data_IF_906270456712
#
_entry.id   IF_906270456712
#
_cell.length_a   1.000
_cell.length_b   1.000
_cell.length_c   1.000
_cell.angle_alpha   90.00
_cell.angle_beta   90.00
_cell.angle_gamma   90.00
#
_symmetry.space_group_name_H-M   'P 1'
#
loop_
_entity.id
_entity.type
_entity.pdbx_description
1 polymer ?
#
# COMPACT_ATOMS: atom_id res chain seq x y z
N UNK A 1 -37.48 -51.33 -20.68
CA UNK A 1 -36.79 -50.39 -18.69
C UNK A 1 -35.95 -49.27 -19.48
N UNK A 2 -36.37 -48.50 -18.99
CA UNK A 2 -35.68 -46.91 -19.26
C UNK A 2 -34.67 -46.81 -17.97
N UNK A 3 -33.84 -46.33 -17.87
CA UNK A 3 -32.46 -46.24 -16.88
C UNK A 3 -32.04 -47.48 -16.71
N UNK A 4 -30.87 -47.79 -17.48
CA UNK A 4 -29.53 -47.72 -17.58
C UNK A 4 -28.61 -47.87 -18.18
N UNK A 5 -29.13 -46.98 -19.25
CA UNK A 5 -28.17 -46.36 -20.62
C UNK A 5 -27.43 -45.27 -20.82
N UNK A 6 -27.21 -44.52 -19.64
CA UNK A 6 -27.02 -43.09 -19.97
C UNK A 6 -25.46 -42.91 -18.78
N UNK A 7 -24.71 -44.13 -18.35
CA UNK A 7 -23.24 -44.13 -17.69
C UNK A 7 -22.60 -44.68 -18.59
N UNK A 8 -22.48 -45.22 -20.00
CA UNK A 8 -21.56 -45.89 -20.71
C UNK A 8 -21.38 -44.54 -22.00
N UNK A 9 -21.46 -43.54 -22.27
CA UNK A 9 -21.71 -42.82 -23.23
C UNK A 9 -21.05 -41.46 -23.08
N UNK A 10 -19.76 -41.33 -21.88
CA UNK A 10 -19.40 -40.06 -21.44
C UNK A 10 -17.65 -41.08 -21.19
N UNK A 11 -17.65 -42.05 -21.36
CA UNK A 11 -16.05 -42.69 -21.17
C UNK A 11 -15.13 -42.72 -22.65
N UNK A 12 -15.81 -42.25 -24.01
CA UNK A 12 -15.13 -43.16 -25.24
C UNK A 12 -14.80 -41.53 -26.39
N UNK A 13 -14.76 -40.76 -25.53
CA UNK A 13 -14.57 -39.26 -26.39
C UNK A 13 -13.07 -38.74 -26.38
N UNK A 14 -12.06 -39.58 -25.59
CA UNK A 14 -10.81 -39.04 -25.65
C UNK A 14 -9.66 -39.81 -26.49
N UNK A 15 -9.43 -39.61 -27.25
CA UNK A 15 -8.61 -40.25 -28.27
C UNK A 15 -8.76 -40.15 -29.91
N UNK A 16 -8.20 -39.57 -30.47
CA UNK A 16 -8.37 -38.93 -31.85
C UNK A 16 -8.99 -37.29 -32.34
N UNK A 17 -8.03 -36.77 -31.74
CA UNK A 17 -7.46 -35.62 -32.42
C UNK A 17 -6.32 -35.10 -32.32
N UNK A 18 -5.44 -35.89 -32.43
CA UNK A 18 -3.68 -35.65 -32.57
C UNK A 18 -3.38 -36.28 -34.34
N UNK A 19 -2.99 -35.14 -34.91
CA UNK A 19 -2.46 -35.67 -36.18
C UNK A 19 -3.52 -34.84 -37.43
N UNK A 20 -3.44 -33.69 -37.93
CA UNK A 20 -3.22 -33.00 -39.02
C UNK A 20 -3.46 -31.43 -38.80
N UNK A 21 -2.17 -31.07 -37.91
CA UNK A 21 -1.75 -29.47 -38.74
C UNK A 21 -0.44 -29.72 -38.63
N UNK A 22 0.54 -30.26 -39.89
CA UNK A 22 2.12 -30.42 -40.16
C UNK A 22 2.02 -30.02 -41.74
N UNK A 23 2.43 -29.15 -42.34
CA UNK A 23 2.59 -28.76 -43.83
C UNK A 23 1.33 -28.07 -44.15
N UNK A 24 2.20 -26.56 -44.14
CA UNK A 24 1.71 -25.82 -45.09
C UNK A 24 2.50 -24.40 -44.24
N UNK A 25 4.02 -24.34 -44.30
CA UNK A 25 4.69 -23.17 -44.23
C UNK A 25 6.21 -22.97 -44.99
N UNK A 26 6.03 -22.92 -46.65
CA UNK A 26 7.12 -22.67 -47.52
C UNK A 26 6.10 -21.69 -48.80
N UNK A 27 6.29 -20.43 -48.46
CA UNK A 27 5.58 -19.51 -49.44
C UNK A 27 5.69 -18.03 -48.90
N UNK A 28 5.92 -16.88 -49.83
CA UNK A 28 6.61 -15.86 -49.62
C UNK A 28 5.57 -15.04 -49.00
N UNK A 29 5.77 -14.21 -47.40
CA UNK A 29 5.10 -13.61 -46.99
C UNK A 29 5.07 -11.84 -47.87
N UNK A 30 3.97 -11.76 -47.89
CA UNK A 30 3.44 -10.23 -48.07
C UNK A 30 4.21 -9.52 -47.31
N UNK A 31 4.56 -8.25 -48.14
CA UNK A 31 5.45 -6.92 -46.83
C UNK A 31 4.47 -5.86 -45.87
N UNK A 32 4.93 -5.80 -44.85
CA UNK A 32 4.25 -4.30 -44.00
C UNK A 32 5.02 -3.47 -44.27
N UNK A 33 4.15 -2.06 -43.70
CA UNK A 33 4.45 -1.09 -44.51
C UNK A 33 5.77 -0.31 -43.37
N UNK A 34 6.63 0.21 -44.03
CA UNK A 34 8.10 0.88 -43.78
C UNK A 34 7.57 1.51 -42.40
N UNK A 35 8.53 1.41 -40.97
CA UNK A 35 8.80 1.98 -40.00
C UNK A 35 9.91 3.25 -40.09
N UNK A 36 9.56 4.21 -39.28
CA UNK A 36 10.85 5.26 -39.91
C UNK A 36 12.45 5.38 -39.36
N UNK A 37 13.88 5.36 -39.88
CA UNK A 37 14.72 5.40 -39.41
C UNK A 37 14.98 5.66 -38.13
N UNK A 38 15.88 4.37 -37.44
CA UNK A 38 16.21 4.12 -36.38
C UNK A 38 18.18 4.88 -36.51
N UNK A 39 18.61 6.11 -35.49
CA UNK A 39 20.14 6.22 -35.20
C UNK A 39 20.71 5.01 -34.60
N UNK A 40 21.98 5.03 -35.35
CA UNK A 40 23.01 4.34 -34.99
C UNK A 40 23.33 4.63 -33.44
N UNK A 41 23.47 3.76 -32.30
CA UNK A 41 24.36 3.20 -31.32
C UNK A 41 25.75 2.58 -31.49
N UNK A 42 26.83 2.96 -31.26
CA UNK A 42 28.57 2.33 -31.38
C UNK A 42 28.63 1.39 -30.31
N UNK A 43 29.43 0.08 -31.10
CA UNK A 43 29.95 -0.83 -30.24
C UNK A 43 30.88 -0.23 -28.96
N UNK A 44 31.21 -0.99 -28.09
CA UNK A 44 32.77 -1.04 -27.64
C UNK A 44 32.52 -2.37 -26.81
N UNK A 45 33.65 -3.15 -27.18
CA UNK A 45 33.89 -4.24 -27.07
C UNK A 45 34.61 -4.74 -25.54
N UNK A 46 34.36 -5.63 -24.55
CA UNK A 46 35.14 -6.28 -23.73
C UNK A 46 35.89 -7.22 -24.42
N UNK A 47 37.17 -7.26 -24.05
CA UNK A 47 38.09 -8.30 -24.08
C UNK A 47 38.53 -9.01 -22.81
N UNK A 48 38.88 -10.06 -22.84
CA UNK A 48 38.85 -10.96 -21.52
C UNK A 48 40.63 -11.34 -21.48
N UNK A 49 41.18 -11.39 -20.50
CA UNK A 49 42.03 -11.97 -19.94
C UNK A 49 42.24 -12.58 -17.93
N UNK A 50 42.75 -13.51 -17.91
CA UNK A 50 42.52 -14.01 -16.92
C UNK A 50 44.09 -14.55 -16.49
N UNK A 51 44.50 -14.08 -15.45
CA UNK A 51 45.78 -14.81 -14.71
C UNK A 51 45.80 -14.37 -13.03
N UNK A 52 46.01 -15.81 -11.87
CA UNK A 52 46.34 -16.28 -10.77
C UNK A 52 47.49 -15.48 -9.94
N UNK A 53 47.53 -15.46 -8.70
CA UNK A 53 48.43 -15.96 -8.12
C UNK A 53 48.51 -15.32 -6.77
N UNK A 54 48.29 -15.47 -5.38
CA UNK A 54 49.55 -16.51 -4.59
C UNK A 54 50.05 -15.20 -3.97
N UNK A 55 49.55 -14.59 -2.26
CA UNK A 55 49.98 -15.23 -1.31
C UNK A 55 50.56 -14.13 0.09
N UNK A 56 50.16 -14.17 1.04
CA UNK A 56 50.53 -14.00 2.62
C UNK A 56 51.52 -12.49 2.58
N UNK A 57 51.48 -11.68 3.87
CA UNK A 57 52.15 -11.64 4.80
C UNK A 57 51.24 -10.65 5.99
N UNK A 58 51.20 -10.72 7.17
CA UNK A 58 50.57 -11.04 8.31
C UNK A 58 51.19 -9.59 8.60
N UNK A 59 50.72 -8.50 9.24
CA UNK A 59 51.72 -7.85 10.30
C UNK A 59 50.07 -7.01 11.37
N UNK A 60 50.24 -7.65 12.19
CA UNK A 60 49.44 -7.02 13.62
C UNK A 60 49.67 -5.84 13.95
N UNK A 61 48.13 -5.44 14.27
CA UNK A 61 48.65 -4.18 15.52
C UNK A 61 47.44 -4.04 15.95
N UNK A 62 47.85 -4.04 18.05
CA UNK A 62 46.53 -4.55 18.76
C UNK A 62 45.61 -3.26 18.77
N UNK A 63 44.48 -3.91 19.88
CA UNK A 63 43.50 -3.37 19.91
C UNK A 63 43.28 -1.98 20.71
N UNK A 64 42.61 -0.89 20.79
CA UNK A 64 41.84 0.10 21.40
C UNK A 64 40.48 0.13 21.58
N UNK A 65 39.61 -0.75 22.07
CA UNK A 65 37.90 -0.55 22.20
C UNK A 65 37.75 0.71 22.73
N UNK A 66 36.90 1.30 21.77
CA UNK A 66 36.27 2.83 22.48
C UNK A 66 34.84 2.31 22.05
N UNK A 67 33.79 1.82 23.09
CA UNK A 67 32.46 2.11 22.63
C UNK A 67 31.39 2.77 22.55
N UNK A 68 31.21 3.79 21.43
CA UNK A 68 30.95 4.71 21.24
C UNK A 68 28.83 4.33 20.87
N UNK A 69 28.23 4.81 21.88
CA UNK A 69 26.83 4.51 21.73
C UNK A 69 26.34 5.11 20.66
N UNK A 70 25.60 4.58 19.48
CA UNK A 70 24.60 5.33 18.29
C UNK A 70 23.75 6.14 19.05
N UNK A 71 24.13 7.21 19.82
CA UNK A 71 23.22 8.06 19.70
C UNK A 71 22.06 8.34 19.04
N UNK A 72 21.09 8.26 19.00
CA UNK A 72 19.99 9.13 18.30
C UNK A 72 20.04 10.50 17.80
N UNK A 73 20.08 10.54 16.63
CA UNK A 73 20.07 11.77 15.60
C UNK A 73 19.39 11.74 16.01
N UNK A 74 18.19 12.70 16.55
CA UNK A 74 17.12 13.36 16.52
C UNK A 74 17.56 14.79 15.03
N UNK A 75 17.57 14.67 14.01
CA UNK A 75 17.47 15.45 13.11
C UNK A 75 16.65 16.95 13.34
N UNK A 76 17.16 18.08 13.51
CA UNK A 76 16.22 18.98 13.90
C UNK A 76 15.83 19.75 12.23
N UNK A 77 15.31 19.57 11.70
CA UNK A 77 14.44 19.88 11.02
C UNK A 77 13.40 20.67 11.22
N UNK A 78 12.94 21.19 12.28
CA UNK A 78 11.25 21.53 12.63
C UNK A 78 11.04 23.05 12.50
N UNK A 79 11.50 23.85 11.59
CA UNK A 79 11.05 25.05 11.12
C UNK A 79 9.20 24.86 10.53
N UNK A 80 8.55 24.56 11.79
CA UNK A 80 7.49 24.57 12.17
C UNK A 80 7.21 25.92 12.02
N UNK A 81 6.63 26.39 10.33
CA UNK A 81 5.73 27.76 9.77
C UNK A 81 4.64 27.75 11.07
N UNK A 82 4.63 28.59 11.28
CA UNK A 82 3.22 29.08 12.17
C UNK A 82 2.30 29.30 11.84
N UNK A 83 1.42 28.59 12.54
CA UNK A 83 0.30 27.93 11.37
C UNK A 83 -0.82 29.18 12.44
N UNK A 84 -1.37 29.86 11.33
CA UNK A 84 -1.96 31.40 11.90
C UNK A 84 -3.39 30.73 12.72
N UNK A 85 -3.80 29.55 12.90
CA UNK A 85 -5.36 28.67 13.12
C UNK A 85 -6.33 28.89 12.81
N UNK A 86 -6.18 28.89 11.24
CA UNK A 86 -6.81 29.12 10.41
C UNK A 86 -6.86 28.05 9.01
N UNK A 87 -7.94 27.11 9.11
CA UNK A 87 -7.41 26.48 7.63
C UNK A 87 -8.13 26.73 6.31
N UNK A 88 -7.83 26.38 5.59
CA UNK A 88 -8.39 26.75 4.41
C UNK A 88 -8.82 25.25 3.67
N UNK A 89 -10.44 25.62 2.53
CA UNK A 89 -10.81 24.26 2.10
C UNK A 89 -11.27 24.60 0.45
N UNK A 90 -11.06 23.52 -0.13
CA UNK A 90 -11.57 23.61 -1.42
C UNK A 90 -12.97 24.45 -1.78
N UNK A 91 -13.10 25.14 -2.75
CA UNK A 91 -14.39 25.46 -2.41
C UNK A 91 -15.85 25.26 -2.73
N UNK A 92 -15.40 23.49 -3.25
CA UNK A 92 -16.83 22.37 -3.67
C UNK A 92 -17.07 21.90 -1.94
N UNK A 93 -15.95 21.90 -1.13
CA UNK A 93 -16.22 21.44 0.36
C UNK A 93 -16.99 22.60 1.20
N UNK A 94 -16.60 23.45 0.92
CA UNK A 94 -17.26 25.08 1.20
C UNK A 94 -18.62 24.85 0.95
N UNK A 95 -19.02 24.94 -0.15
CA UNK A 95 -20.64 24.39 -0.61
C UNK A 95 -20.96 23.07 0.08
N UNK A 96 -20.35 22.01 0.16
CA UNK A 96 -21.37 21.12 0.85
C UNK A 96 -20.82 21.21 2.43
N UNK A 97 -20.26 22.31 2.80
CA UNK A 97 -20.44 22.38 4.68
C UNK A 97 -21.93 23.31 4.67
N UNK A 98 -21.83 24.44 3.68
CA UNK A 98 -22.67 25.46 3.36
C UNK A 98 -24.19 24.71 3.44
N UNK A 99 -23.95 23.72 2.62
CA UNK A 99 -25.18 22.78 2.83
C UNK A 99 -25.53 21.96 3.91
N UNK A 100 -24.99 21.26 4.92
CA UNK A 100 -24.46 20.91 5.54
C UNK A 100 -24.66 19.36 5.47
N UNK A 101 -24.12 18.88 4.47
CA UNK A 101 -23.69 17.09 4.29
C UNK A 101 -22.14 16.93 4.78
N UNK A 102 -21.21 17.56 5.18
CA UNK A 102 -19.88 17.25 5.94
C UNK A 102 -19.73 18.66 7.14
N UNK A 103 -19.19 18.24 7.99
CA UNK A 103 -18.85 18.99 9.02
C UNK A 103 -18.05 20.45 8.33
N UNK A 104 -17.05 21.31 9.11
CA UNK A 104 -16.41 22.45 8.67
C UNK A 104 -15.36 21.48 9.24
N UNK A 105 -13.81 22.39 8.20
CA UNK A 105 -12.87 21.82 8.34
C UNK A 105 -11.92 21.21 9.21
N UNK A 106 -12.20 22.35 10.55
CA UNK A 106 -11.77 22.13 12.27
C UNK A 106 -11.83 20.96 12.64
N UNK A 107 -13.35 20.25 12.52
CA UNK A 107 -13.80 19.35 12.96
C UNK A 107 -12.98 18.20 11.90
N UNK A 108 -13.00 18.28 10.74
CA UNK A 108 -12.93 17.25 10.04
C UNK A 108 -11.26 16.75 10.10
N UNK A 109 -10.01 17.64 10.25
CA UNK A 109 -8.84 16.94 10.77
C UNK A 109 -8.82 16.80 12.15
N UNK A 110 -7.66 15.78 11.42
CA UNK A 110 -7.44 15.74 13.01
C UNK A 110 -6.68 16.77 14.01
N UNK A 111 -6.01 16.90 15.09
CA UNK A 111 -5.65 17.87 16.26
C UNK A 111 -4.33 17.75 15.56
N UNK A 112 -3.48 17.58 15.24
CA UNK A 112 -2.21 17.22 14.33
C UNK A 112 -2.20 16.81 12.78
N UNK A 113 -2.73 17.79 12.30
CA UNK A 113 -2.66 17.45 10.57
C UNK A 113 -1.09 17.02 9.99
N UNK A 114 -0.95 16.34 9.43
CA UNK A 114 0.99 16.41 8.76
C UNK A 114 0.45 17.75 7.34
N UNK A 115 1.50 18.38 8.01
CA UNK A 115 1.70 19.49 7.27
C UNK A 115 2.89 19.00 5.91
N UNK A 116 2.71 19.28 4.77
CA UNK A 116 3.28 18.86 3.60
C UNK A 116 3.93 20.24 2.95
N UNK A 117 5.22 20.44 3.19
CA UNK A 117 6.20 21.41 2.61
C UNK A 117 5.98 21.23 1.07
N UNK A 118 5.07 22.26 0.12
CA UNK A 118 5.60 22.44 -1.17
C UNK A 118 6.60 22.11 -2.10
N UNK A 119 6.85 21.64 -2.42
CA UNK A 119 8.14 21.82 -3.89
C UNK A 119 8.25 22.51 -3.80
N UNK A 120 7.49 23.09 -5.25
CA UNK A 120 7.96 24.77 -5.72
C UNK A 120 7.05 25.86 -5.34
N UNK A 121 5.33 25.93 -5.20
CA UNK A 121 4.64 26.95 -4.22
C UNK A 121 3.73 26.09 -3.94
N UNK A 122 3.16 27.14 -2.90
CA UNK A 122 1.53 27.03 -2.42
C UNK A 122 0.30 26.57 -3.45
N UNK A 123 -0.24 25.81 -3.46
CA UNK A 123 -1.04 25.46 -4.20
C UNK A 123 -2.39 26.05 -4.57
N UNK A 124 -2.95 25.85 -6.06
CA UNK A 124 -4.25 26.69 -5.89
C UNK A 124 -5.59 25.13 -5.86
N UNK A 125 -6.47 25.08 -4.98
CA UNK A 125 -7.76 24.54 -5.05
C UNK A 125 -8.31 24.52 -6.48
N UNK A 126 -8.78 23.21 -7.22
CA UNK A 126 -9.48 22.76 -8.09
C UNK A 126 -8.97 22.53 -9.56
N UNK A 127 -9.72 21.92 -10.37
CA UNK A 127 -9.58 21.48 -12.03
C UNK A 127 -9.75 19.79 -11.57
N UNK A 128 -9.10 19.47 -12.39
CA UNK A 128 -9.42 18.12 -12.76
C UNK A 128 -7.89 17.09 -13.47
N UNK A 129 -7.28 16.71 -13.07
CA UNK A 129 -6.31 15.30 -13.04
C UNK A 129 -7.03 14.78 -13.68
N UNK A 130 -6.38 14.52 -14.94
CA UNK A 130 -6.55 13.72 -16.50
C UNK A 130 -5.71 12.66 -16.19
N UNK A 131 -5.44 11.14 -16.35
CA UNK A 131 -5.03 10.37 -16.71
C UNK A 131 -5.31 8.87 -17.24
N UNK A 132 -4.16 8.46 -17.55
CA UNK A 132 -4.64 7.28 -18.15
C UNK A 132 -4.37 5.89 -17.80
N UNK A 133 -4.73 4.46 -17.59
CA UNK A 133 -4.40 2.98 -16.90
C UNK A 133 -4.78 2.39 -17.95
N UNK A 134 -3.77 1.31 -17.66
CA UNK A 134 -4.44 0.05 -18.76
C UNK A 134 -5.63 -1.21 -18.23
N UNK A 135 -6.20 -0.73 -16.82
CA UNK A 135 -7.25 -1.20 -16.20
C UNK A 135 -6.91 -1.84 -14.81
N UNK A 136 -8.02 -2.73 -14.39
CA UNK A 136 -7.85 -3.20 -13.29
C UNK A 136 -6.21 -4.21 -13.09
N UNK A 137 -5.72 -4.61 -14.27
CA UNK A 137 -4.34 -5.26 -13.79
C UNK A 137 -3.10 -4.32 -13.29
N UNK A 138 -3.55 -2.89 -13.99
CA UNK A 138 -3.03 -1.71 -13.55
C UNK A 138 -2.65 -0.93 -12.44
N UNK A 139 -3.07 -1.76 -11.46
CA UNK A 139 -3.45 -1.04 -9.71
C UNK A 139 -2.34 -0.58 -9.60
N UNK A 140 -0.88 -0.76 -9.54
CA UNK A 140 0.16 0.12 -9.36
C UNK A 140 -0.07 1.91 -9.90
N UNK A 141 -0.71 1.63 -11.17
CA UNK A 141 -1.06 3.26 -11.97
C UNK A 141 -1.88 4.16 -10.45
N UNK A 142 -2.93 3.21 -10.25
CA UNK A 142 -3.80 3.63 -8.98
C UNK A 142 -3.11 4.05 -7.72
N UNK A 143 -2.48 2.49 -7.34
CA UNK A 143 -1.72 2.80 -6.03
C UNK A 143 -0.66 4.13 -5.65
N UNK A 144 -0.17 4.01 -6.74
CA UNK A 144 0.86 5.69 -6.77
C UNK A 144 0.34 6.85 -6.36
N UNK A 145 -1.06 6.77 -6.92
CA UNK A 145 -1.37 7.80 -6.44
C UNK A 145 -2.25 8.26 -4.93
N UNK A 146 -2.11 6.65 -4.37
CA UNK A 146 -2.40 7.27 -3.22
C UNK A 146 -1.86 6.22 -2.12
N UNK A 147 -1.09 7.34 -1.84
CA UNK A 147 0.55 6.82 -1.20
C UNK A 147 -0.04 7.62 0.01
N UNK A 148 -0.74 6.70 0.85
CA UNK A 148 -0.74 7.31 2.64
C UNK A 148 -0.83 6.32 3.13
N UNK A 149 0.86 6.39 3.53
CA UNK A 149 1.56 5.08 4.62
C UNK A 149 1.36 5.58 5.88
N UNK A 150 1.18 4.65 7.01
CA UNK A 150 1.95 4.94 8.56
C UNK A 150 3.17 5.33 8.90
N UNK A 151 3.94 4.93 7.97
CA UNK A 151 5.34 5.74 8.31
C UNK A 151 5.93 6.14 6.33
N UNK A 152 6.63 7.09 5.99
CA UNK A 152 7.17 7.18 4.85
C UNK A 152 8.32 7.41 3.97
N UNK A 153 8.73 6.80 3.02
CA UNK A 153 9.93 7.28 2.82
C UNK A 153 9.86 8.82 2.85
N UNK A 154 11.10 9.33 2.72
CA UNK A 154 11.48 10.73 2.59
C UNK A 154 11.99 10.72 0.86
N UNK A 155 11.51 11.97 0.45
CA UNK A 155 11.58 12.52 -0.93
C UNK A 155 12.86 12.05 -1.86
N UNK A 156 14.34 12.34 -0.45
CA UNK A 156 15.45 11.86 -0.85
C UNK A 156 16.05 10.75 -0.33
N UNK A 157 16.49 9.91 -1.07
CA UNK A 157 17.05 8.24 -0.66
C UNK A 157 17.60 8.69 0.93
N UNK A 158 19.15 9.53 1.13
CA UNK A 158 19.55 9.81 1.81
C UNK A 158 18.68 9.92 3.34
N UNK A 159 17.40 10.80 3.25
CA UNK A 159 17.19 11.23 4.09
C UNK A 159 16.40 9.80 5.17
N UNK A 160 15.80 10.07 6.44
CA UNK A 160 15.54 9.03 6.98
C UNK A 160 13.82 9.20 7.03
N UNK A 161 13.49 7.60 7.56
CA UNK A 161 11.89 7.56 7.07
C UNK A 161 11.16 8.72 8.38
N UNK A 162 9.77 9.01 7.69
CA UNK A 162 9.20 10.44 7.76
C UNK A 162 8.34 10.09 8.72
N UNK A 163 7.43 10.35 9.41
CA UNK A 163 5.84 10.64 9.97
C UNK A 163 4.55 10.66 8.52
N UNK A 164 4.15 9.55 8.78
CA UNK A 164 3.06 9.17 8.32
C UNK A 164 1.88 9.49 8.88
N UNK A 165 0.57 8.34 9.05
CA UNK A 165 -0.75 8.70 10.36
C UNK A 165 0.10 8.71 11.38
N UNK A 166 1.29 7.81 11.23
CA UNK A 166 2.13 7.62 12.45
C UNK A 166 2.51 8.50 12.51
N UNK A 167 2.31 9.84 13.60
CA UNK A 167 3.21 10.98 13.77
C UNK A 167 4.76 10.47 14.96
N UNK A 168 4.56 9.56 15.52
CA UNK A 168 6.00 9.32 16.10
C UNK A 168 5.78 7.58 16.00
N UNK A 169 7.14 6.98 16.58
CA UNK A 169 7.45 5.63 16.61
C UNK A 169 8.58 5.19 17.46
N UNK A 170 9.10 4.15 17.92
CA UNK A 170 9.94 4.10 18.96
C UNK A 170 10.39 2.86 19.06
N UNK A 171 11.63 2.36 19.02
CA UNK A 171 12.03 1.10 19.03
C UNK A 171 12.54 0.74 20.38
N UNK A 172 12.38 -0.33 21.32
CA UNK A 172 13.03 -1.23 22.04
C UNK A 172 14.03 -0.98 22.36
N UNK A 173 15.53 -1.22 23.17
CA UNK A 173 16.92 -1.30 22.67
C UNK A 173 17.47 -2.84 22.47
N UNK A 174 16.52 -3.70 21.97
CA UNK A 174 16.64 -5.03 21.31
C UNK A 174 15.98 -5.08 19.93
N UNK A 175 15.38 -3.92 19.87
CA UNK A 175 14.72 -4.44 18.48
C UNK A 175 13.33 -5.05 18.44
N UNK A 176 12.84 -5.69 19.66
CA UNK A 176 11.62 -6.72 19.41
C UNK A 176 10.00 -6.06 19.96
N UNK A 177 10.04 -4.75 19.93
CA UNK A 177 9.21 -3.86 20.49
C UNK A 177 9.32 -3.11 19.52
N UNK A 178 8.48 -2.44 18.54
CA UNK A 178 8.03 -1.39 17.78
C UNK A 178 6.71 -0.28 18.83
N UNK A 179 6.70 0.85 19.05
CA UNK A 179 5.74 1.60 19.57
C UNK A 179 5.74 2.59 18.53
N UNK A 180 3.80 3.13 18.19
CA UNK A 180 3.65 4.02 16.63
C UNK A 180 2.51 4.37 17.76
N UNK A 181 2.62 5.86 17.52
CA UNK A 181 2.00 7.10 17.80
C UNK A 181 1.39 7.31 17.13
N UNK A 182 -0.07 7.36 16.70
CA UNK A 182 -1.08 8.07 15.56
C UNK A 182 -1.71 9.19 16.18
N UNK A 183 -1.71 10.45 14.61
CA UNK A 183 -2.47 11.39 14.72
C UNK A 183 -4.17 11.35 15.55
N UNK A 184 -4.57 11.69 16.69
CA UNK A 184 -6.00 11.94 17.44
C UNK A 184 -6.70 12.61 16.31
N UNK A 185 -8.04 12.18 16.56
CA UNK A 185 -9.37 12.53 15.48
C UNK A 185 -9.06 12.16 13.81
N UNK A 186 -8.12 11.43 13.53
CA UNK A 186 -8.18 11.02 12.21
C UNK A 186 -9.15 10.13 11.65
N UNK A 187 -10.19 10.28 10.70
CA UNK A 187 -11.36 9.71 10.16
C UNK A 187 -11.22 9.10 8.56
N UNK A 188 -11.90 8.25 8.47
CA UNK A 188 -12.20 7.56 7.11
C UNK A 188 -12.89 8.92 6.34
N UNK A 189 -13.07 8.11 5.21
CA UNK A 189 -13.63 8.93 4.04
C UNK A 189 -15.13 9.56 4.45
N UNK A 190 -15.86 8.74 5.15
CA UNK A 190 -17.14 8.25 5.47
C UNK A 190 -17.78 9.40 6.96
N UNK A 191 -16.31 9.98 7.39
CA UNK A 191 -16.49 10.89 8.57
C UNK A 191 -16.50 9.84 10.08
N UNK A 192 -16.54 8.27 9.58
CA UNK A 192 -16.03 7.52 11.17
C UNK A 192 -14.90 7.70 11.08
N UNK A 193 -14.35 7.55 12.71
CA UNK A 193 -13.08 7.83 13.27
C UNK A 193 -12.17 6.53 12.85
N UNK A 194 -10.56 6.98 12.66
CA UNK A 194 -9.72 5.98 12.16
C UNK A 194 -9.22 5.68 13.39
N UNK A 195 -8.99 4.74 13.77
CA UNK A 195 -8.18 4.04 15.31
C UNK A 195 -7.30 2.64 14.94
N UNK A 196 -6.58 2.94 16.01
CA UNK A 196 -5.89 1.07 16.52
C UNK A 196 -6.68 0.04 16.01
N UNK A 197 -8.10 -0.32 16.15
CA UNK A 197 -8.79 -0.97 15.58
C UNK A 197 -9.21 -1.44 14.35
N UNK A 198 -8.76 -0.44 13.60
CA UNK A 198 -8.46 -1.00 12.13
C UNK A 198 -7.40 -1.75 11.88
N UNK A 199 -5.69 -1.48 12.51
CA UNK A 199 -4.94 -2.29 12.70
C UNK A 199 -5.14 -3.34 12.95
N UNK A 200 -5.96 -3.74 14.15
CA UNK A 200 -6.05 -5.02 15.04
C UNK A 200 -7.06 -5.90 13.94
N UNK A 201 -8.23 -5.54 13.30
CA UNK A 201 -8.71 -5.91 12.35
C UNK A 201 -8.34 -6.10 11.54
N UNK A 202 -7.12 -5.50 10.66
CA UNK A 202 -6.57 -6.00 9.65
C UNK A 202 -5.93 -7.26 10.05
N UNK A 203 -5.04 -7.36 11.01
CA UNK A 203 -3.96 -8.14 11.43
C UNK A 203 -4.84 -9.56 11.94
N UNK A 204 -5.84 -9.29 12.55
CA UNK A 204 -6.48 -10.11 13.40
C UNK A 204 -7.21 -11.40 11.85
N UNK A 205 -8.32 -10.64 11.28
CA UNK A 205 -9.35 -10.98 10.48
C UNK A 205 -8.79 -10.66 8.77
N UNK A 206 -7.71 -10.53 8.65
CA UNK A 206 -7.03 -9.90 6.80
C UNK A 206 -5.46 -10.70 6.78
N UNK A 207 -4.81 -10.38 7.54
CA UNK A 207 -3.34 -10.79 7.38
C UNK A 207 -2.97 -12.53 8.15
N UNK A 208 -3.92 -12.41 9.69
CA UNK A 208 -3.63 -14.22 9.95
C UNK A 208 -4.85 -14.98 9.78
N UNK A 209 -5.65 -14.45 8.58
CA UNK A 209 -6.80 -15.37 8.46
C UNK A 209 -6.41 -16.01 7.13
N UNK A 210 -6.50 -17.42 6.95
CA UNK A 210 -5.60 -18.16 6.04
C UNK A 210 -6.80 -18.18 4.92
N UNK A 211 -7.81 -17.62 5.27
CA UNK A 211 -8.68 -17.89 3.46
C UNK A 211 -8.46 -16.66 3.10
N UNK A 212 -8.14 -15.39 3.71
CA UNK A 212 -7.83 -14.48 2.72
C UNK A 212 -6.38 -14.21 2.55
N UNK A 213 -5.86 -14.45 3.82
CA UNK A 213 -4.25 -14.27 3.16
C UNK A 213 -3.53 -15.19 3.16
N UNK A 214 -3.11 -16.28 2.34
CA UNK A 214 -2.36 -17.28 2.07
C UNK A 214 -1.51 -17.58 3.28
N UNK A 215 -0.37 -16.63 3.43
CA UNK A 215 0.39 -16.51 5.04
C UNK A 215 0.76 -15.11 4.95
N UNK A 216 0.92 -14.86 6.58
CA UNK A 216 1.52 -13.57 6.82
C UNK A 216 2.50 -13.50 5.99
N UNK A 217 2.67 -11.99 5.37
CA UNK A 217 3.92 -11.24 4.71
C UNK A 217 5.23 -11.11 5.34
N UNK A 218 6.33 -11.27 4.99
CA UNK A 218 7.19 -11.43 6.18
C UNK A 218 7.84 -10.18 6.41
N UNK A 219 7.35 -9.14 6.18
CA UNK A 219 7.38 -7.75 7.12
C UNK A 219 7.19 -8.23 8.77
N UNK A 220 5.92 -8.95 8.84
CA UNK A 220 5.45 -9.01 9.46
C UNK A 220 6.02 -10.50 10.52
N UNK A 221 6.87 -11.06 10.25
CA UNK A 221 7.32 -12.51 10.46
C UNK A 221 8.79 -12.45 11.22
N UNK A 222 9.42 -13.39 11.58
CA UNK A 222 11.00 -13.13 12.13
C UNK A 222 10.73 -14.93 12.18
N UNK A 223 11.77 -15.53 11.84
CA UNK A 223 11.92 -16.79 11.52
C UNK A 223 10.62 -17.59 11.11
N UNK A 224 9.91 -16.60 10.76
CA UNK A 224 8.37 -17.51 10.23
C UNK A 224 7.69 -17.26 11.04
N UNK A 225 7.82 -16.84 12.58
CA UNK A 225 6.72 -17.06 13.74
C UNK A 225 5.88 -15.27 13.70
N UNK A 226 5.20 -14.91 13.24
CA UNK A 226 4.36 -13.94 13.25
C UNK A 226 4.35 -12.93 14.35
N UNK A 227 4.68 -11.60 14.38
CA UNK A 227 4.00 -10.86 15.28
C UNK A 227 3.19 -10.72 15.93
N UNK A 228 2.94 -9.92 16.95
CA UNK A 228 1.52 -9.98 18.00
C UNK A 228 1.52 -8.32 18.01
N UNK A 229 0.40 -8.05 18.21
CA UNK A 229 -0.19 -6.22 18.67
C UNK A 229 -0.67 -6.43 20.33
N UNK A 230 -0.23 -5.44 20.82
CA UNK A 230 -0.77 -4.80 21.96
C UNK A 230 -1.47 -3.42 21.91
N UNK A 231 -2.41 -3.37 21.91
CA UNK A 231 -3.66 -1.87 22.42
C UNK A 231 -2.93 -1.53 23.37
N UNK A 232 -2.73 -0.40 23.73
CA UNK A 232 -2.70 0.70 24.48
C UNK A 232 -3.13 1.76 25.06
N UNK A 233 -3.88 2.34 23.45
CA UNK A 233 -5.66 3.02 23.72
C UNK A 233 -5.53 3.05 22.39
N UNK A 234 -6.51 4.04 21.76
CA UNK A 234 -7.20 4.35 20.62
C UNK A 234 -5.86 4.94 19.29
N UNK A 235 -5.30 5.03 19.92
CA UNK A 235 -4.09 6.37 19.02
C UNK A 235 -2.78 5.82 19.15
N UNK A 236 -2.36 4.61 19.83
CA UNK A 236 -1.21 3.78 20.37
C UNK A 236 -1.10 2.79 19.98
N UNK A 237 -0.40 1.92 19.66
CA UNK A 237 -0.19 0.33 20.02
C UNK A 237 1.35 -0.17 19.60
N UNK A 238 1.73 -1.18 20.09
CA UNK A 238 3.31 -1.97 19.99
C UNK A 238 3.05 -3.22 19.30
N UNK A 239 3.95 -3.57 17.85
CA UNK A 239 4.09 -4.24 17.35
C UNK A 239 5.34 -5.17 18.12
N UNK A 240 4.88 -6.50 18.40
CA UNK A 240 5.76 -7.22 19.33
C UNK A 240 6.40 -8.45 18.76
N UNK A 241 7.28 -8.35 18.57
CA UNK A 241 8.59 -9.11 17.22
C UNK A 241 8.80 -10.33 18.31
N UNK A 242 9.30 -11.75 17.32
CA UNK A 242 9.85 -12.76 18.29
C UNK A 242 10.99 -12.73 18.55
N UNK A 243 11.83 -11.61 17.39
CA UNK A 243 13.42 -11.17 17.27
C UNK A 243 13.40 -10.02 16.44
N UNK A 244 14.64 -9.56 16.52
CA UNK A 244 14.70 -8.35 16.00
C UNK A 244 14.48 -7.70 14.70
N UNK A 245 13.60 -6.89 14.16
CA UNK A 245 12.66 -6.79 13.04
C UNK A 245 13.06 -5.32 12.18
N UNK A 246 14.23 -5.17 11.88
CA UNK A 246 14.15 -3.86 11.24
C UNK A 246 13.74 -3.55 10.20
N UNK A 247 13.36 -4.63 8.86
CA UNK A 247 12.60 -4.67 8.08
C UNK A 247 10.83 -4.15 8.26
N UNK A 248 10.38 -3.79 9.54
CA UNK A 248 8.91 -3.40 9.30
C UNK A 248 9.13 -2.08 9.11
N UNK A 249 10.11 -1.03 9.42
CA UNK A 249 9.99 0.34 9.32
C UNK A 249 9.93 0.25 7.94
N UNK A 250 10.95 -0.09 6.76
CA UNK A 250 10.81 0.40 5.64
C UNK A 250 10.23 -0.38 4.61
N UNK A 251 9.69 -1.46 5.27
CA UNK A 251 9.05 -2.31 4.05
C UNK A 251 7.92 -2.34 4.17
N UNK A 252 7.32 -2.99 6.03
CA UNK A 252 6.02 -3.13 6.61
C UNK A 252 5.22 -1.73 6.55
N UNK A 253 5.78 -0.75 6.89
CA UNK A 253 5.24 0.76 7.47
C UNK A 253 5.08 1.85 6.36
N UNK A 254 7.07 1.71 6.21
CA UNK A 254 6.81 2.93 5.11
C UNK A 254 6.62 2.32 3.28
N UNK A 255 6.81 1.22 3.30
CA UNK A 255 6.14 1.27 1.61
C UNK A 255 4.63 0.31 1.77
N UNK A 256 4.55 -0.55 2.14
CA UNK A 256 3.70 -1.45 2.26
C UNK A 256 2.50 -0.83 3.30
N UNK A 257 2.90 0.18 4.48
CA UNK A 257 1.87 0.50 5.51
C UNK A 257 0.86 1.29 5.17
N UNK A 258 -0.23 1.34 3.88
CA UNK A 258 -1.17 1.97 3.59
C UNK A 258 -2.44 1.17 3.61
N UNK A 259 -3.41 1.38 2.88
CA UNK A 259 -5.21 0.82 2.94
C UNK A 259 -4.52 -0.39 1.39
N UNK A 260 -3.60 -0.67 1.13
CA UNK A 260 -3.13 -0.77 -0.38
C UNK A 260 -2.24 -2.06 -0.77
N UNK A 261 -2.94 -3.11 -1.73
CA UNK A 261 -4.33 -3.66 -2.13
C UNK A 261 -4.70 -4.67 -1.25
N UNK A 262 -6.23 -4.06 -0.64
CA UNK A 262 -6.30 -4.94 -0.14
C UNK A 262 -6.99 -6.49 0.10
N UNK A 263 -7.80 -6.21 -1.68
CA UNK A 263 -8.03 -7.70 -2.64
C UNK A 263 -6.71 -8.31 -3.66
N UNK A 264 -6.10 -7.80 -3.61
CA UNK A 264 -4.74 -8.32 -4.46
C UNK A 264 -3.41 -8.98 -3.81
N UNK A 265 -2.66 -8.08 -3.80
CA UNK A 265 -1.53 -8.06 -2.86
C UNK A 265 -0.91 -8.08 -1.46
N UNK A 266 -2.89 -7.99 -0.83
CA UNK A 266 -3.15 -7.77 0.57
C UNK A 266 -1.82 -6.96 1.49
N UNK A 267 -1.15 -6.13 0.93
CA UNK A 267 0.10 -5.34 1.34
C UNK A 267 -0.99 -4.63 2.17
N UNK A 268 -0.88 -4.12 3.03
CA UNK A 268 -1.10 -3.11 4.45
C UNK A 268 -0.98 -3.38 5.48
N UNK A 269 -1.73 -2.68 6.10
CA UNK A 269 -1.27 -2.63 7.95
C UNK A 269 -2.74 -2.03 8.74
N UNK A 270 -4.00 -1.79 8.15
CA UNK A 270 -4.93 -1.13 8.24
C UNK A 270 -5.86 -1.31 7.14
N UNK A 271 -7.14 -1.59 8.29
CA UNK A 271 -8.30 -1.87 6.81
C UNK A 271 -10.21 -1.08 7.55
N UNK A 272 -10.98 -0.70 6.91
CA UNK A 272 -11.65 -0.04 7.97
C UNK A 272 -12.79 -1.24 8.62
N UNK A 273 -12.48 -1.23 10.21
CA UNK A 273 -13.30 -2.58 10.61
C UNK A 273 -14.41 -1.99 10.72
N UNK A 274 -15.28 -1.13 10.66
CA UNK A 274 -16.36 -0.54 10.86
C UNK A 274 -17.26 -1.10 9.60
N UNK A 275 -16.80 -0.83 8.95
CA UNK A 275 -17.08 -0.99 7.12
C UNK A 275 -16.94 -2.55 6.48
N UNK A 276 -15.78 -3.25 7.31
CA UNK A 276 -15.42 -4.73 6.14
C UNK A 276 -16.21 -5.59 7.65
N UNK A 277 -15.73 -5.30 8.87
CA UNK A 277 -15.90 -6.32 9.67
C UNK A 277 -18.13 -7.16 9.11
N UNK A 278 -18.78 -6.58 8.90
CA UNK A 278 -19.70 -7.33 8.90
C UNK A 278 -19.83 -7.86 7.48
N UNK A 279 -19.03 -8.09 6.58
CA UNK A 279 -18.85 -9.01 5.65
C UNK A 279 -17.87 -9.85 5.99
N UNK A 280 -17.08 -10.28 7.08
CA UNK A 280 -16.19 -11.43 7.35
C UNK A 280 -16.47 -12.57 7.93
N UNK A 281 -17.03 -13.48 7.68
CA UNK A 281 -17.80 -14.98 8.18
C UNK A 281 -17.28 -15.26 9.10
N UNK A 282 -15.82 -14.91 10.24
CA UNK A 282 -15.64 -15.20 11.31
C UNK A 282 -16.38 -14.23 12.29
N UNK A 283 -17.12 -12.66 12.03
CA UNK A 283 -17.27 -12.05 12.18
C UNK A 283 -19.00 -12.05 12.38
N UNK A 284 -19.43 -12.24 11.49
CA UNK A 284 -21.36 -12.43 11.02
C UNK A 284 -21.28 -14.05 10.35
N UNK A 285 -22.47 -14.52 11.49
CA UNK A 285 -22.69 -15.80 11.15
C UNK A 285 -24.12 -15.66 10.01
N UNK A 286 -24.55 -14.29 9.44
CA UNK A 286 -24.62 -14.46 8.23
C UNK A 286 -24.25 -14.89 7.09
N UNK A 287 -22.83 -14.55 7.04
CA UNK A 287 -22.15 -14.76 5.56
C UNK A 287 -21.42 -16.11 5.79
N UNK A 288 -21.59 -16.17 4.31
CA UNK A 288 -21.74 -18.33 4.31
C UNK A 288 -19.95 -18.28 4.07
N UNK A 289 -19.42 -17.56 2.91
CA UNK A 289 -18.16 -17.38 2.44
C UNK A 289 -17.62 -16.10 2.25
N UNK A 290 -16.38 -16.40 1.76
CA UNK A 290 -15.21 -14.38 1.51
C UNK A 290 -15.92 -13.92 0.41
N UNK A 291 -16.38 -14.57 -0.27
CA UNK A 291 -17.22 -14.01 -1.51
C UNK A 291 -17.59 -12.39 -1.51
N UNK A 292 -18.33 -11.97 -0.68
CA UNK A 292 -18.61 -10.52 -0.44
C UNK A 292 -17.62 -10.19 0.25
N UNK A 293 -17.17 -10.62 1.46
CA UNK A 293 -15.80 -9.64 1.61
C UNK A 293 -14.88 -9.05 0.46
N UNK A 294 -14.56 -10.12 -0.47
CA UNK A 294 -13.91 -9.53 -1.33
C UNK A 294 -14.38 -8.50 -2.18
N UNK A 295 -15.13 -8.77 -2.18
CA UNK A 295 -16.21 -8.09 -2.85
C UNK A 295 -16.20 -6.15 -2.62
N UNK A 296 -16.49 -6.34 -1.76
CA UNK A 296 -16.61 -5.01 -0.53
C UNK A 296 -15.20 -4.31 0.28
N UNK A 297 -14.12 -5.05 0.00
CA UNK A 297 -12.72 -5.03 0.07
C UNK A 297 -12.32 -4.38 -1.06
N UNK A 298 -13.14 -4.40 -2.47
CA UNK A 298 -12.32 -4.23 -3.88
C UNK A 298 -11.47 -3.09 -4.02
N UNK A 299 -10.51 -2.15 -4.17
CA UNK A 299 -10.34 -1.14 -4.41
C UNK A 299 -10.92 -0.04 -5.09
N UNK A 300 -11.60 -0.69 -5.69
CA UNK A 300 -12.76 0.65 -6.88
C UNK A 300 -14.27 0.34 -6.27
N UNK A 301 -14.17 0.12 -5.48
CA UNK A 301 -15.57 -0.15 -4.72
C UNK A 301 -15.83 1.17 -4.01
N UNK A 302 -17.33 1.72 -4.41
CA UNK A 302 -17.36 3.17 -4.19
C UNK A 302 -17.82 3.71 -2.84
N UNK A 303 -18.22 2.44 -2.37
CA UNK A 303 -18.93 2.60 -1.04
C UNK A 303 -17.74 2.39 -0.02
N UNK A 304 -16.58 1.95 0.05
CA UNK A 304 -15.89 1.66 0.29
C UNK A 304 -14.95 2.85 1.20
N UNK A 305 -14.71 2.98 2.58
CA UNK A 305 -13.91 4.04 3.08
C UNK A 305 -12.87 3.70 2.95
N UNK A 306 -12.09 4.98 2.81
CA UNK A 306 -10.71 5.23 2.56
C UNK A 306 -10.01 6.42 3.27
N UNK A 307 -9.00 6.26 3.46
CA UNK A 307 -7.75 7.20 4.12
C UNK A 307 -6.97 8.32 2.84
N UNK A 308 -6.79 7.81 1.77
CA UNK A 308 -6.21 8.36 0.99
C UNK A 308 -7.09 10.15 0.39
N UNK A 309 -6.14 10.55 -0.09
CA UNK A 309 -6.63 12.54 -0.29
C UNK A 309 -7.81 11.84 -1.59
N UNK A 310 -8.25 10.95 -2.12
CA UNK A 310 -8.73 10.86 -3.39
C UNK A 310 -9.60 9.25 -3.37
N UNK A 311 -11.21 9.27 -3.39
CA UNK A 311 -11.96 8.19 -3.23
C UNK A 311 -12.78 8.11 -4.59
N UNK A 312 -13.22 6.60 -4.98
CA UNK A 312 -13.87 5.88 -6.21
C UNK A 312 -15.04 6.81 -5.65
N UNK A 313 -15.88 7.59 -7.02
CA UNK A 313 -16.98 7.66 -7.02
C UNK A 313 -17.92 7.00 -7.72
N UNK A 314 -16.96 6.82 -8.97
CA UNK A 314 -17.77 6.22 -10.36
C UNK A 314 -16.93 4.69 -10.96
N UNK A 315 -17.00 3.59 -10.69
CA UNK A 315 -16.63 2.44 -11.34
C UNK A 315 -17.54 1.25 -11.38
N UNK A 316 -17.21 1.07 -12.99
CA UNK A 316 -18.21 0.05 -13.48
C UNK A 316 -17.31 -1.45 -14.20
N UNK A 317 -17.70 -2.32 -13.70
CA UNK A 317 -16.93 -3.44 -14.11
C UNK A 317 -17.50 -3.21 -15.76
N UNK A 318 -15.66 -3.20 -16.34
CA UNK A 318 -15.56 -3.72 -18.48
C UNK A 318 -15.80 -1.76 -18.45
N UNK A 319 -16.27 -1.16 -17.68
CA UNK A 319 -16.19 0.69 -18.32
C UNK A 319 -14.68 1.11 -18.53
N UNK A 320 -14.47 2.35 -18.96
CA UNK A 320 -13.60 2.85 -19.62
C UNK A 320 -13.53 4.03 -18.89
N UNK A 321 -13.59 4.50 -17.74
CA UNK A 321 -13.24 5.03 -16.52
C UNK A 321 -13.60 5.04 -14.83
N UNK A 322 -12.47 5.29 -14.35
CA UNK A 322 -12.73 5.40 -12.74
C UNK A 322 -12.52 7.03 -12.62
N UNK A 323 -13.64 7.05 -11.73
CA UNK A 323 -13.84 8.80 -11.09
C UNK A 323 -13.49 8.49 -9.80
N UNK A 324 -12.62 9.72 -9.83
CA UNK A 324 -12.52 10.06 -7.86
C UNK A 324 -12.63 11.05 -7.49
N UNK A 325 -13.26 11.48 -6.17
CA UNK A 325 -13.55 12.75 -5.84
C UNK A 325 -12.42 12.63 -4.59
N UNK A 326 -12.31 14.45 -4.04
CA UNK A 326 -11.12 14.58 -2.63
C UNK A 326 -12.13 13.64 -1.76
N UNK A 327 -11.48 13.06 -0.89
CA UNK A 327 -11.50 12.67 0.44
C UNK A 327 -11.97 14.26 1.18
N UNK A 328 -12.79 14.37 1.79
CA UNK A 328 -13.49 15.40 2.67
C UNK A 328 -12.52 15.73 4.03
N UNK A 329 -12.48 14.41 4.58
CA UNK A 329 -11.51 13.93 6.02
C UNK A 329 -10.31 13.89 5.37
N UNK A 330 -9.61 14.20 4.59
CA UNK A 330 -7.92 13.96 4.29
C UNK A 330 -7.51 15.11 5.49
N UNK A 331 -6.39 14.16 5.92
CA UNK A 331 -5.53 14.44 7.23
C UNK A 331 -4.16 15.08 6.96
N UNK A 332 -3.78 15.85 5.66
CA UNK A 332 -2.84 16.43 5.26
C UNK A 332 -3.18 17.79 5.01
N UNK A 333 -2.19 18.86 5.44
CA UNK A 333 -2.08 20.59 5.06
C UNK A 333 -1.29 20.76 4.53
N UNK A 334 -0.99 22.24 3.60
CA UNK A 334 0.24 22.72 3.43
C UNK A 334 0.51 23.44 4.74
N UNK A 335 1.50 24.67 3.68
CA UNK A 335 2.53 24.98 5.10
C UNK A 335 1.50 26.44 5.64
N UNK A 336 0.45 26.74 4.75
CA UNK A 336 -0.07 28.15 5.23
C UNK A 336 0.08 28.60 3.74
#
# INVERSE_FOLDING_TARGET
MRRTNQRRRLAFLSLFIVLAMLVAACGPRPALPDAAPQEDAAETTMDSDAADSGDSAAAESDAETSTESVAASSGERNTQTEFDGTYNEAPMLQEMVAAGDIPPVEERLPAEPLMVEPRDSIGLYGGTWRRAFTGVKDFHAWGRINYDPVLRWAPEFSDPIQPGLAKEWSWSDDGTELTLVFREGLKWSDGEPWTVDDIIFWWEYIELDTNITASPHIEWTVDGEPMTLEKVDDYTIKFIFPGPSGIVESMGLAFHGHQWPLAFERFGVFAPEHYLAQFHPALNDEIDDYAQFEEMAFDYNVERPVIWAWKPVQWDPGGTELILERNPYYWKTDTA
#
